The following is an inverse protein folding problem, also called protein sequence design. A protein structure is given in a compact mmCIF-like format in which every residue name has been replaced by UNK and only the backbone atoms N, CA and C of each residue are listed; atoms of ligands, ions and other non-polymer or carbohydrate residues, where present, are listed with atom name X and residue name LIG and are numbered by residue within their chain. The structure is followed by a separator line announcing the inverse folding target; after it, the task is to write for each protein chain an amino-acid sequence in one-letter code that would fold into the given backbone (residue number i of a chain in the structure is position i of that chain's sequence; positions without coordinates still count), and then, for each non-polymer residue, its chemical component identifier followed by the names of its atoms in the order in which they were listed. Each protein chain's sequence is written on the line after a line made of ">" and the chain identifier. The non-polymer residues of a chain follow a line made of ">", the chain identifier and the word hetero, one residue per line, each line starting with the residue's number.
data_IF_608264765791
#
_entry.id   IF_608264765791
#
_cell.length_a   1.000
_cell.length_b   1.000
_cell.length_c   1.000
_cell.angle_alpha   90.00
_cell.angle_beta   90.00
_cell.angle_gamma   90.00
#
_symmetry.space_group_name_H-M   'P 1'
#
loop_
_entity.id
_entity.type
_entity.pdbx_description
1 polymer ?
#
# COMPACT_ATOMS: atom_id res chain seq x y z
N UNK A 1 -22.90 -27.48 2.23
CA UNK A 1 -23.22 -26.52 2.38
C UNK A 1 -23.23 -25.84 3.31
N UNK A 2 -22.00 -24.72 3.88
CA UNK A 2 -22.17 -23.24 4.70
C UNK A 2 -21.31 -22.90 4.25
N UNK A 3 -21.27 -22.30 2.91
CA UNK A 3 -20.63 -21.37 2.79
C UNK A 3 -21.45 -19.74 2.25
N UNK A 4 -22.78 -19.82 2.50
CA UNK A 4 -23.91 -18.87 2.47
C UNK A 4 -23.74 -18.35 3.72
N UNK A 5 -23.50 -18.60 4.84
CA UNK A 5 -23.40 -17.85 6.27
C UNK A 5 -21.69 -17.50 6.55
N UNK A 6 -21.07 -17.17 6.10
CA UNK A 6 -19.70 -17.14 6.37
C UNK A 6 -20.01 -15.66 5.59
N UNK A 7 -20.09 -15.87 4.42
CA UNK A 7 -20.32 -14.59 3.15
C UNK A 7 -21.18 -13.66 3.83
N UNK A 8 -22.71 -14.32 4.29
CA UNK A 8 -23.59 -12.95 4.72
C UNK A 8 -22.84 -12.83 5.85
N UNK A 9 -22.42 -12.93 6.41
CA UNK A 9 -22.00 -12.31 7.80
C UNK A 9 -20.63 -11.31 7.76
N UNK A 10 -19.77 -11.66 6.97
CA UNK A 10 -19.09 -10.84 6.70
C UNK A 10 -19.50 -9.71 5.61
N UNK A 11 -20.40 -9.87 4.88
CA UNK A 11 -21.37 -8.83 4.09
C UNK A 11 -21.90 -7.50 5.67
N UNK A 12 -22.54 -8.22 6.51
CA UNK A 12 -23.23 -7.16 7.65
C UNK A 12 -22.10 -6.71 8.49
N UNK A 13 -20.34 -7.41 8.72
CA UNK A 13 -19.85 -6.64 8.78
C UNK A 13 -18.23 -5.89 8.37
N UNK A 14 -18.44 -6.24 7.20
CA UNK A 14 -17.53 -5.42 6.09
C UNK A 14 -16.74 -4.51 6.62
N UNK A 15 -17.78 -3.28 7.17
CA UNK A 15 -17.27 -1.84 7.06
C UNK A 15 -16.24 -2.11 8.62
N UNK A 16 -17.12 -2.83 9.66
CA UNK A 16 -16.02 -3.24 10.36
C UNK A 16 -14.65 -3.85 10.61
N UNK A 17 -15.15 -4.44 9.60
CA UNK A 17 -13.38 -5.14 9.16
C UNK A 17 -12.23 -4.14 8.32
N UNK A 18 -13.08 -3.37 7.80
CA UNK A 18 -12.68 -2.54 6.73
C UNK A 18 -11.42 -1.18 7.72
N UNK A 19 -12.27 -0.86 8.90
CA UNK A 19 -12.12 0.38 10.21
C UNK A 19 -10.56 -0.58 10.40
N UNK A 20 -11.00 -1.93 10.87
CA UNK A 20 -10.08 -2.65 11.87
C UNK A 20 -8.97 -2.82 10.84
N UNK A 21 -8.63 -3.73 9.55
CA UNK A 21 -7.53 -3.19 8.37
C UNK A 21 -6.98 -1.96 8.36
N UNK A 22 -7.71 -0.43 9.01
CA UNK A 22 -6.80 0.80 8.47
C UNK A 22 -6.41 0.67 9.61
N UNK A 23 -6.82 0.32 10.78
CA UNK A 23 -6.35 0.52 12.32
C UNK A 23 -5.12 -0.23 12.48
N UNK A 24 -4.98 -1.50 11.67
CA UNK A 24 -3.94 -2.16 11.66
C UNK A 24 -2.83 -1.58 10.70
N UNK A 25 -2.88 -0.78 9.83
CA UNK A 25 -2.03 -0.42 8.87
C UNK A 25 -1.44 0.43 9.78
N UNK A 26 -1.89 1.54 9.71
CA UNK A 26 -2.00 2.84 10.97
C UNK A 26 -1.26 2.22 12.22
N UNK A 27 -1.43 1.29 12.69
CA UNK A 27 -0.47 1.06 13.94
C UNK A 27 0.84 0.04 13.38
N UNK A 28 1.20 -0.77 12.16
CA UNK A 28 2.20 -0.82 11.53
C UNK A 28 2.63 0.12 11.10
N UNK A 29 2.59 1.28 10.61
CA UNK A 29 3.38 2.59 9.99
C UNK A 29 4.04 2.68 11.74
N UNK A 30 3.41 3.11 12.85
CA UNK A 30 4.16 3.19 14.11
C UNK A 30 5.28 2.23 14.72
N UNK A 31 5.21 1.26 14.24
CA UNK A 31 6.23 0.49 13.74
C UNK A 31 7.43 0.64 13.44
N UNK A 32 6.79 0.87 11.95
CA UNK A 32 8.08 1.04 11.18
C UNK A 32 8.60 2.84 11.34
N UNK A 33 8.00 3.66 11.72
CA UNK A 33 8.68 4.52 12.75
C UNK A 33 9.08 4.55 13.54
N UNK A 34 9.18 3.55 14.70
CA UNK A 34 9.71 3.15 15.49
C UNK A 34 11.36 2.18 14.70
N UNK A 35 11.40 1.84 13.99
CA UNK A 35 12.49 1.05 12.94
C UNK A 35 13.30 2.37 12.59
N UNK A 36 12.66 3.37 12.05
CA UNK A 36 12.97 4.70 11.27
C UNK A 36 14.06 5.45 12.87
N UNK A 37 13.37 5.64 13.92
CA UNK A 37 14.01 6.17 15.20
C UNK A 37 15.38 5.38 16.07
N UNK A 38 15.27 4.17 15.54
CA UNK A 38 16.32 3.40 15.95
C UNK A 38 17.61 3.49 14.53
N UNK A 39 17.11 3.75 13.63
CA UNK A 39 18.38 3.61 12.72
C UNK A 39 18.87 2.60 12.16
N UNK A 40 18.67 1.57 12.30
CA UNK A 40 19.19 0.44 12.70
C UNK A 40 19.17 -0.93 11.11
N UNK A 41 20.06 -0.42 10.36
CA UNK A 41 19.70 -1.50 9.08
C UNK A 41 19.66 -2.89 9.05
N UNK A 42 20.05 -3.46 10.00
CA UNK A 42 19.49 -4.84 10.51
C UNK A 42 18.04 -4.77 10.40
N UNK A 43 17.08 -3.97 10.63
CA UNK A 43 15.69 -4.07 10.92
C UNK A 43 14.59 -3.81 9.37
N UNK A 44 15.90 -4.08 8.52
CA UNK A 44 15.33 -4.38 6.82
C UNK A 44 14.10 -5.57 6.98
N UNK A 45 14.77 -6.48 6.98
CA UNK A 45 13.79 -7.71 7.10
C UNK A 45 12.16 -7.32 8.02
N UNK A 46 12.56 -6.62 9.00
CA UNK A 46 11.20 -6.60 9.84
C UNK A 46 10.19 -5.30 9.12
N UNK A 47 11.01 -4.53 8.64
CA UNK A 47 10.28 -3.23 7.97
C UNK A 47 9.86 -3.60 6.76
N UNK A 48 10.06 -4.86 6.17
CA UNK A 48 9.84 -5.40 4.93
C UNK A 48 8.71 -6.35 5.20
N UNK A 49 8.54 -7.08 6.26
CA UNK A 49 7.33 -7.75 6.72
C UNK A 49 5.94 -7.00 7.31
N UNK A 50 6.36 -5.67 7.58
CA UNK A 50 5.70 -5.22 8.57
C UNK A 50 4.98 -4.61 7.34
N UNK A 51 5.75 -4.06 5.96
CA UNK A 51 5.49 -3.33 4.52
C UNK A 51 4.64 -4.23 4.15
N UNK A 52 4.96 -5.76 3.84
CA UNK A 52 4.12 -7.00 3.37
C UNK A 52 2.67 -7.30 3.74
N UNK A 53 2.83 -6.73 5.43
CA UNK A 53 1.56 -6.91 6.28
C UNK A 53 0.75 -6.08 5.67
N UNK A 54 0.69 -4.72 5.85
CA UNK A 54 -0.16 -3.64 5.75
C UNK A 54 -0.60 -3.51 4.20
N UNK A 55 0.29 -4.26 3.03
CA UNK A 55 -0.33 -4.37 1.78
C UNK A 55 -1.22 -5.53 1.30
N UNK A 56 -1.07 -6.54 2.43
CA UNK A 56 -2.25 -7.45 2.61
C UNK A 56 -3.04 -7.16 2.99
N UNK A 57 -3.25 -6.26 4.07
CA UNK A 57 -4.56 -5.53 4.75
C UNK A 57 -5.35 -4.36 3.83
N UNK A 58 -4.63 -3.97 2.75
CA UNK A 58 -5.07 -3.07 2.05
C UNK A 58 -5.58 -3.83 0.99
N UNK A 59 -5.14 -4.38 0.34
CA UNK A 59 -5.32 -5.44 -0.93
C UNK A 59 -7.36 -6.26 0.22
N UNK A 60 -7.24 -6.62 1.17
CA UNK A 60 -8.47 -7.49 1.66
C UNK A 60 -9.23 -5.83 2.03
N UNK A 61 -8.79 -5.00 2.58
CA UNK A 61 -9.95 -4.17 2.65
C UNK A 61 -10.70 -3.40 1.48
N UNK A 62 -9.66 -3.02 0.08
CA UNK A 62 -10.46 -2.78 -0.80
C UNK A 62 -11.22 -3.74 -1.25
N UNK A 63 -11.19 -5.23 -1.14
CA UNK A 63 -12.12 -6.12 -1.84
C UNK A 63 -13.42 -6.19 -0.54
N UNK A 64 -13.40 -5.87 0.47
CA UNK A 64 -14.21 -5.77 1.43
C UNK A 64 -15.23 -4.51 1.26
N UNK A 65 -14.95 -3.06 0.58
CA UNK A 65 -15.47 -2.31 0.55
C UNK A 65 -16.11 -2.30 -0.70
N UNK A 66 -15.66 -3.56 -1.82
CA UNK A 66 -16.63 -3.39 -3.26
C UNK A 66 -17.74 -4.34 -2.94
N UNK A 67 -17.66 -4.89 -1.85
CA UNK A 67 -18.57 -6.24 -1.09
C UNK A 67 -19.57 -5.49 -0.44
N UNK A 68 -19.39 -4.10 -0.33
CA UNK A 68 -20.47 -3.50 0.78
C UNK A 68 -21.53 -2.82 -0.59
N UNK A 69 -22.79 -2.98 -0.86
CA UNK A 69 -24.01 -2.45 -1.26
C UNK A 69 -24.06 -1.30 -1.38
N UNK A 70 -23.93 -1.01 0.19
CA UNK A 70 -24.44 0.25 0.50
C UNK A 70 -23.74 1.64 -0.23
N UNK A 71 -23.19 1.49 -0.76
CA UNK A 71 -22.28 2.85 -1.84
C UNK A 71 -21.78 4.14 -0.97
N UNK A 72 -22.18 4.29 0.43
CA UNK A 72 -21.93 5.29 1.67
C UNK A 72 -20.10 5.67 1.47
N UNK A 73 -19.73 6.88 0.82
CA UNK A 73 -18.60 7.12 1.23
C UNK A 73 -18.88 7.43 2.56
N UNK A 74 -17.82 7.15 3.04
CA UNK A 74 -17.92 7.24 4.79
C UNK A 74 -16.36 7.98 5.03
N UNK A 75 -16.53 8.76 5.80
CA UNK A 75 -15.03 9.51 6.85
C UNK A 75 -13.66 8.91 6.79
N UNK A 76 -14.01 7.53 7.29
CA UNK A 76 -12.84 6.50 7.06
C UNK A 76 -12.49 6.19 5.76
N UNK A 77 -13.19 5.92 5.05
CA UNK A 77 -12.49 5.84 4.01
C UNK A 77 -11.72 7.30 3.33
N UNK A 78 -11.86 8.78 3.99
CA UNK A 78 -10.98 9.24 3.64
C UNK A 78 -9.24 8.97 4.57
N UNK A 79 -9.67 9.10 5.86
CA UNK A 79 -8.79 8.16 6.57
C UNK A 79 -7.90 7.26 6.17
N UNK A 80 -8.34 6.13 5.10
CA UNK A 80 -7.80 4.75 4.55
C UNK A 80 -6.43 5.84 4.07
N UNK A 81 -6.94 6.63 2.96
CA UNK A 81 -5.90 7.05 1.91
C UNK A 81 -4.77 7.73 2.98
N UNK A 82 -5.19 8.51 4.09
CA UNK A 82 -4.43 9.29 4.93
C UNK A 82 -3.67 7.87 5.52
N UNK A 83 -3.83 6.72 6.19
CA UNK A 83 -3.41 6.02 6.85
C UNK A 83 -1.91 5.34 5.82
N UNK A 84 -2.30 4.92 4.28
CA UNK A 84 -1.69 4.58 3.58
C UNK A 84 -0.25 5.29 3.50
N UNK A 85 -0.44 6.89 3.24
CA UNK A 85 0.27 7.95 2.91
C UNK A 85 1.47 7.74 4.27
N UNK A 86 0.76 7.73 5.80
CA UNK A 86 1.97 7.42 6.89
C UNK A 86 2.37 6.40 6.69
N UNK A 87 1.96 5.14 6.19
CA UNK A 87 2.46 3.93 6.09
C UNK A 87 3.81 4.07 4.95
N UNK A 88 3.29 4.51 3.91
CA UNK A 88 4.46 4.77 2.64
C UNK A 88 5.92 5.72 3.23
N UNK A 89 5.32 6.69 4.19
CA UNK A 89 6.00 7.70 4.47
C UNK A 89 6.97 7.27 5.87
N UNK A 90 6.49 6.45 6.54
CA UNK A 90 7.35 5.65 7.42
C UNK A 90 8.09 4.80 6.79
N UNK A 91 8.21 4.19 5.70
CA UNK A 91 9.07 3.57 5.43
C UNK A 91 9.88 4.18 4.67
N UNK A 92 9.44 5.04 4.33
CA UNK A 92 10.92 6.29 3.58
C UNK A 92 11.86 6.72 4.73
N UNK A 93 10.79 6.93 5.85
CA UNK A 93 11.96 7.75 7.04
C UNK A 93 12.85 6.66 7.42
N UNK A 94 12.35 5.23 7.41
CA UNK A 94 13.25 3.88 7.74
C UNK A 94 14.11 4.37 6.41
N UNK A 95 13.87 4.28 5.80
CA UNK A 95 15.05 3.96 4.53
C UNK A 95 16.06 5.29 4.75
N UNK A 96 15.70 6.70 4.97
CA UNK A 96 16.40 7.90 4.90
C UNK A 96 17.06 7.46 6.29
N UNK A 97 16.46 7.62 7.42
CA UNK A 97 17.16 6.94 8.73
C UNK A 97 18.47 6.08 8.86
N UNK A 98 18.27 5.11 8.27
CA UNK A 98 19.12 3.60 8.69
C UNK A 98 20.40 4.12 7.08
N UNK A 99 20.15 5.13 6.82
CA UNK A 99 21.34 5.43 5.74
C UNK A 99 21.01 4.92 4.62
N UNK A 100 20.13 3.98 4.14
CA UNK A 100 19.94 3.70 2.41
C UNK A 100 19.96 4.29 1.24
N UNK A 101 18.89 5.86 1.79
CA UNK A 101 18.71 6.60 0.67
C UNK A 101 19.08 8.13 1.16
N UNK A 102 19.74 9.12 0.23
CA UNK A 102 19.68 9.98 0.59
C UNK A 102 18.74 11.13 0.23
N UNK A 103 18.23 11.95 1.92
CA UNK A 103 17.41 12.85 1.78
C UNK A 103 16.69 13.73 0.56
N UNK A 104 17.81 14.11 0.31
CA UNK A 104 17.40 15.64 -0.67
C UNK A 104 16.73 14.98 -2.25
N UNK A 105 17.11 14.15 -2.73
CA UNK A 105 16.19 13.40 -3.97
C UNK A 105 14.72 12.88 -3.60
N UNK A 106 14.55 12.31 -2.40
CA UNK A 106 13.02 11.75 -2.58
C UNK A 106 12.23 12.84 -1.42
N UNK A 107 13.15 14.24 -0.92
CA UNK A 107 12.48 15.12 -0.40
C UNK A 107 12.09 15.47 -1.56
N UNK A 108 12.57 16.17 -2.87
CA UNK A 108 12.08 16.81 -3.86
C UNK A 108 10.87 15.89 -4.93
N UNK A 109 11.28 14.85 -4.48
CA UNK A 109 10.49 13.77 -5.25
C UNK A 109 9.04 13.79 -4.63
N UNK A 110 9.16 13.75 -3.61
CA UNK A 110 7.61 13.92 -2.78
C UNK A 110 7.11 14.94 -2.92
N UNK A 111 8.02 16.42 -2.97
CA UNK A 111 6.68 17.93 -3.35
C UNK A 111 6.58 17.62 -4.96
N UNK A 112 7.11 17.07 -5.50
CA UNK A 112 7.20 16.86 -7.31
C UNK A 112 5.39 15.81 -7.21
N UNK A 113 5.39 14.48 -6.49
CA UNK A 113 4.64 14.11 -5.98
C UNK A 113 3.07 14.44 -5.80
N UNK A 114 3.34 15.36 -4.46
CA UNK A 114 2.29 15.99 -3.79
C UNK A 114 1.27 17.10 -4.90
N UNK A 115 2.39 17.99 -5.31
CA UNK A 115 2.05 18.72 -6.49
C UNK A 115 1.36 18.84 -7.60
N UNK A 116 2.07 17.09 -8.07
CA UNK A 116 1.11 16.09 -9.40
C UNK A 116 -0.20 15.78 -8.87
N UNK A 117 -0.18 15.68 -7.69
CA UNK A 117 -1.32 14.84 -7.26
C UNK A 117 -2.66 16.46 -6.96
N UNK A 118 -2.12 17.31 -6.54
CA UNK A 118 -3.10 18.68 -6.45
C UNK A 118 -3.35 18.68 -7.92
N UNK A 119 -2.66 18.70 -8.92
CA UNK A 119 -2.57 19.22 -10.31
C UNK A 119 -3.68 18.52 -10.93
N UNK A 120 -3.27 17.26 -11.26
CA UNK A 120 -3.73 16.09 -11.58
C UNK A 120 -4.35 14.88 -11.05
N UNK A 121 -5.50 14.70 -10.86
CA UNK A 121 -6.43 13.81 -9.99
C UNK A 121 -7.03 12.75 -10.51
N UNK A 122 -6.20 12.53 -11.86
CA UNK A 122 -6.29 11.38 -12.62
C UNK A 122 -5.87 10.31 -11.74
N UNK A 123 -6.50 8.66 -11.80
CA UNK A 123 -5.99 7.69 -10.89
C UNK A 123 -4.50 7.27 -11.67
N UNK A 124 -4.74 7.53 -12.80
CA UNK A 124 -3.43 6.62 -13.86
C UNK A 124 -2.14 7.60 -13.52
N UNK A 125 -2.04 8.81 -13.42
CA UNK A 125 -0.67 10.11 -12.75
C UNK A 125 -0.51 9.60 -11.65
N UNK A 126 -1.50 9.75 -10.93
CA UNK A 126 -0.77 9.12 -9.44
C UNK A 126 -0.58 7.72 -9.25
N UNK A 127 -0.97 6.77 -9.86
CA UNK A 127 -0.41 5.54 -9.82
C UNK A 127 1.14 5.48 -10.86
N UNK A 128 1.32 6.19 -11.31
CA UNK A 128 2.83 6.24 -11.81
C UNK A 128 3.65 6.94 -11.23
N UNK A 129 3.28 8.28 -10.69
CA UNK A 129 4.08 8.85 -9.48
C UNK A 129 4.35 7.84 -8.19
N UNK A 130 3.63 7.06 -7.83
CA UNK A 130 3.58 6.27 -6.40
C UNK A 130 4.26 5.22 -6.60
N UNK A 131 4.38 4.54 -8.00
CA UNK A 131 5.15 3.55 -8.06
C UNK A 131 6.64 3.21 -8.15
N UNK A 132 7.09 4.55 -8.53
CA UNK A 132 9.08 4.03 -8.09
C UNK A 132 9.37 4.51 -6.53
N UNK A 133 7.86 4.98 -5.71
CA UNK A 133 7.99 4.75 -4.46
C UNK A 133 7.37 3.45 -3.63
N UNK A 134 6.83 2.78 -4.04
CA UNK A 134 6.50 1.66 -3.62
C UNK A 134 7.66 0.50 -4.25
N UNK A 135 8.30 0.94 -5.00
CA UNK A 135 9.54 0.01 -6.27
C UNK A 135 10.75 0.00 -4.90
N UNK A 136 10.90 0.89 -3.96
CA UNK A 136 12.26 0.91 -3.02
C UNK A 136 12.77 -0.17 -1.98
N UNK A 137 11.21 -0.51 -0.98
CA UNK A 137 11.12 -1.99 -0.75
C UNK A 137 11.71 -2.79 -0.81
N UNK A 138 11.38 -2.94 -2.45
CA UNK A 138 11.59 -4.21 -3.23
C UNK A 138 13.33 -3.70 -3.33
N UNK A 139 13.53 -2.85 -3.73
CA UNK A 139 14.67 -3.06 -4.59
C UNK A 139 15.92 -2.93 -3.49
N UNK A 140 15.87 -2.30 -2.20
CA UNK A 140 16.71 -2.65 -1.29
C UNK A 140 16.34 -3.59 -0.51
N UNK A 141 15.63 -4.69 -0.85
CA UNK A 141 15.43 -5.64 -0.16
C UNK A 141 16.46 -6.37 -1.02
N UNK A 142 16.35 -6.18 -2.28
CA UNK A 142 17.15 -7.18 -3.57
C UNK A 142 18.85 -7.09 -3.22
N UNK A 143 18.77 -5.68 -2.61
CA UNK A 143 20.67 -4.80 -2.73
C UNK A 143 20.91 -5.56 -1.54
N UNK A 144 19.99 -6.07 -0.32
CA UNK A 144 21.01 -5.75 0.83
C UNK A 144 20.34 -7.15 1.61
N UNK A 145 18.97 -7.75 1.56
CA UNK A 145 18.62 -9.01 2.06
C UNK A 145 18.03 -9.64 0.90
N UNK A 146 18.69 -10.58 -0.16
CA UNK A 146 17.95 -11.22 -1.34
C UNK A 146 17.15 -12.06 -1.07
N UNK A 147 17.23 -12.61 -0.03
CA UNK A 147 15.65 -13.56 0.44
C UNK A 147 14.78 -13.07 0.40
N UNK A 148 14.47 -11.89 1.48
CA UNK A 148 13.00 -10.57 1.49
C UNK A 148 12.91 -10.11 -0.10
N UNK A 149 14.04 -9.96 -1.17
CA UNK A 149 12.81 -9.12 -2.60
C UNK A 149 12.19 -10.65 -2.94
N UNK A 150 13.15 -11.93 -2.64
CA UNK A 150 12.27 -13.03 -3.44
C UNK A 150 11.12 -13.04 -2.42
N UNK A 151 10.64 -12.81 -1.28
CA UNK A 151 9.35 -13.28 -0.47
C UNK A 151 8.20 -11.89 -1.12
N UNK A 152 8.78 -10.63 -1.58
CA UNK A 152 8.11 -9.64 -2.44
C UNK A 152 7.83 -10.25 -3.43
N UNK A 153 8.63 -10.98 -4.31
CA UNK A 153 8.44 -11.31 -5.70
C UNK A 153 6.99 -12.54 -5.48
N UNK A 154 7.38 -12.73 -4.38
CA UNK A 154 6.42 -14.39 -4.43
C UNK A 154 5.34 -13.82 -3.76
N UNK A 155 5.07 -12.42 -2.85
CA UNK A 155 3.67 -12.07 -2.61
C UNK A 155 3.19 -11.79 -3.78
N UNK A 156 3.96 -10.78 -3.99
CA UNK A 156 2.78 -10.07 -5.51
C UNK A 156 2.57 -11.17 -6.75
N UNK A 157 3.11 -12.13 -6.77
CA UNK A 157 2.69 -13.21 -7.77
C UNK A 157 1.69 -14.23 -7.29
N UNK A 158 1.57 -13.89 -5.83
CA UNK A 158 0.20 -14.77 -5.30
C UNK A 158 -0.97 -13.60 -5.26
N UNK A 159 -0.87 -12.58 -5.50
CA UNK A 159 -1.66 -11.17 -5.16
C UNK A 159 -2.14 -11.08 -6.30
N UNK A 160 -1.09 -11.59 -7.75
CA UNK A 160 -1.97 -11.47 -9.19
C UNK A 160 -2.82 -12.38 -9.12
N UNK A 161 -2.38 -13.69 -8.91
CA UNK A 161 -2.94 -14.59 -9.28
C UNK A 161 -4.31 -14.71 -8.47
N UNK A 162 -4.68 -14.33 -7.36
CA UNK A 162 -5.80 -14.32 -6.67
C UNK A 162 -6.29 -13.22 -7.57
N UNK A 163 -6.05 -11.79 -7.79
CA UNK A 163 -6.67 -10.90 -8.04
C UNK A 163 -6.99 -10.20 -9.25
N UNK A 164 -6.52 -11.47 -10.13
CA UNK A 164 -6.30 -11.48 -11.91
C UNK A 164 -7.45 -10.35 -12.85
N UNK A 165 -8.93 -10.59 -11.65
CA UNK A 165 -9.91 -10.06 -12.61
C UNK A 165 -9.48 -8.30 -12.54
N UNK A 166 -9.27 -7.90 -11.06
CA UNK A 166 -9.25 -6.39 -10.42
C UNK A 166 -8.00 -5.97 -10.85
N UNK A 167 -6.59 -6.75 -11.24
CA UNK A 167 -5.49 -5.99 -11.84
C UNK A 167 -5.81 -5.59 -13.30
N UNK A 168 -6.58 -6.68 -13.94
CA UNK A 168 -6.65 -6.53 -15.61
C UNK A 168 -7.83 -5.33 -15.71
N UNK A 169 -8.81 -5.23 -14.65
CA UNK A 169 -9.48 -3.79 -14.64
C UNK A 169 -9.04 -2.58 -14.64
N UNK A 170 -8.06 -2.38 -13.35
CA UNK A 170 -7.16 -1.58 -13.77
C UNK A 170 -6.14 -1.13 -14.82
N UNK A 171 -5.78 -2.06 -15.04
CA UNK A 171 -5.08 -1.54 -16.46
C UNK A 171 -5.37 -1.70 -17.46
N UNK A 172 -6.80 -2.14 -18.02
CA UNK A 172 -7.77 -1.24 -18.55
C UNK A 172 -7.88 0.11 -18.64
N UNK A 173 -8.48 0.62 -17.08
CA UNK A 173 -8.85 1.95 -16.75
C UNK A 173 -7.37 3.07 -17.01
N UNK A 174 -6.26 2.31 -16.83
CA UNK A 174 -5.06 2.96 -17.00
C UNK A 174 -4.77 3.62 -18.62
N UNK A 175 -4.74 2.31 -19.12
CA UNK A 175 -4.45 2.04 -20.79
C UNK A 175 -5.47 3.65 -21.44
N UNK A 176 -7.23 3.20 -21.04
CA UNK A 176 -8.04 4.20 -21.66
C UNK A 176 -7.51 5.70 -21.30
N UNK A 177 -7.41 5.87 -19.71
CA UNK A 177 -6.91 7.31 -19.09
C UNK A 177 -5.54 7.36 -20.10
N UNK A 178 -5.07 6.97 -20.58
CA UNK A 178 -3.12 7.45 -21.03
C UNK A 178 -3.69 7.97 -22.66
N UNK A 179 -4.50 7.13 -23.31
CA UNK A 179 -4.95 7.23 -24.56
C UNK A 179 -5.97 8.63 -24.59
N UNK A 180 -6.60 9.08 -23.44
CA UNK A 180 -7.44 10.11 -23.75
C UNK A 180 -6.98 11.58 -23.14
N UNK A 181 -5.73 11.05 -22.73
CA UNK A 181 -4.86 12.61 -22.26
C UNK A 181 -4.05 13.33 -23.10
#
# INVERSE_FOLDING_TARGET
>A
MKEGGTKAWAIENAKVIADVLTGVRFFLSLLIVLCAILADRGLLPLVVCLTLIGWTTDVLDGKMARMDSSGKKTWIGDMDFATDMIMIYSGLLYFIAAGYLPFWPFFFYGIYAAVTAFIWTKKSVMMAVAAPVAAVPIILSFVHYPIWGWVFVGWIAVDLIINWSDFTSEISEFIGDVDEG
#
